data_IF_256703958303
#
_entry.id   IF_256703958303
#
_cell.length_a   1.000
_cell.length_b   1.000
_cell.length_c   1.000
_cell.angle_alpha   90.00
_cell.angle_beta   90.00
_cell.angle_gamma   90.00
#
_symmetry.space_group_name_H-M   'P 1'
#
loop_
_entity.id
_entity.type
_entity.pdbx_description
1 polymer ?
#
# COMPACT_ATOMS: atom_id res chain seq x y z
N UNK A 1 13.06 12.45 -11.34
CA UNK A 1 13.07 11.33 -9.56
C UNK A 1 12.37 12.37 -9.40
N UNK A 2 11.44 11.79 -9.05
CA UNK A 2 10.39 12.88 -8.26
C UNK A 2 9.69 12.08 -6.97
N UNK A 3 10.11 12.88 -5.72
CA UNK A 3 9.97 12.14 -4.08
C UNK A 3 8.34 13.24 -3.50
N UNK A 4 7.76 12.14 -3.01
CA UNK A 4 6.61 12.34 -2.57
C UNK A 4 6.37 11.79 -1.23
N UNK A 5 6.17 12.62 -0.03
CA UNK A 5 6.11 12.13 1.67
C UNK A 5 4.42 12.42 1.84
N UNK A 6 3.58 11.93 2.30
CA UNK A 6 2.68 12.06 3.32
C UNK A 6 2.82 11.62 4.66
N UNK A 7 1.86 11.91 5.54
CA UNK A 7 2.00 11.68 6.98
C UNK A 7 0.81 11.63 7.46
N UNK A 8 -0.14 10.99 8.62
CA UNK A 8 -1.26 10.75 8.92
C UNK A 8 -1.03 10.36 10.19
N UNK A 9 -2.31 10.39 10.99
CA UNK A 9 -2.25 9.92 12.50
C UNK A 9 -3.48 8.83 12.05
N UNK A 10 -3.60 7.47 12.73
CA UNK A 10 -4.62 6.74 13.07
C UNK A 10 -5.07 7.30 14.74
N UNK A 11 -6.41 7.58 14.95
CA UNK A 11 -6.82 7.59 16.44
C UNK A 11 -7.29 6.19 17.38
N UNK A 12 -6.02 5.01 16.66
CA UNK A 12 -6.41 3.78 17.01
C UNK A 12 -5.03 3.10 17.48
N UNK A 13 -5.23 2.33 18.30
CA UNK A 13 -3.94 2.24 19.35
C UNK A 13 -2.64 0.60 17.53
N UNK A 14 -1.44 0.86 18.23
CA UNK A 14 -1.02 -0.01 16.75
C UNK A 14 -1.48 -1.43 16.64
N UNK A 15 -2.02 -1.75 17.47
CA UNK A 15 -2.30 -3.54 17.07
C UNK A 15 -3.60 -3.31 16.59
N UNK A 16 -4.57 -2.75 16.70
CA UNK A 16 -5.90 -2.21 15.80
C UNK A 16 -5.62 -2.30 14.58
N UNK A 17 -4.24 -0.71 14.40
CA UNK A 17 -4.28 -0.37 12.91
C UNK A 17 -3.44 -1.85 12.43
N UNK A 18 -2.40 -2.26 12.68
CA UNK A 18 -1.91 -3.40 12.10
C UNK A 18 -2.75 -4.47 11.93
N UNK A 19 -3.52 -5.17 12.46
CA UNK A 19 -4.35 -5.92 12.07
C UNK A 19 -5.14 -5.89 11.34
N UNK A 20 -5.71 -4.74 11.64
CA UNK A 20 -6.87 -4.06 10.71
C UNK A 20 -6.29 -3.82 8.92
N UNK A 21 -4.91 -3.62 8.66
CA UNK A 21 -4.54 -3.38 7.54
C UNK A 21 -4.44 -4.80 6.66
N UNK A 22 -4.26 -5.86 7.35
CA UNK A 22 -4.88 -7.30 6.43
C UNK A 22 -6.00 -7.33 5.30
N UNK A 23 -6.76 -6.60 5.89
CA UNK A 23 -8.24 -6.54 5.49
C UNK A 23 -8.48 -5.17 4.22
N UNK A 24 -7.59 -4.44 4.09
CA UNK A 24 -7.54 -3.59 3.10
C UNK A 24 -7.83 -4.04 1.72
N UNK A 25 -7.35 -5.19 1.20
CA UNK A 25 -7.83 -5.22 -0.04
C UNK A 25 -8.79 -5.92 -0.38
N UNK A 26 -9.80 -6.39 0.59
CA UNK A 26 -10.55 -7.02 0.50
C UNK A 26 -11.39 -6.35 0.58
N UNK A 27 -11.88 -4.59 0.85
CA UNK A 27 -12.32 -3.68 0.73
C UNK A 27 -13.29 -3.44 -0.68
N UNK A 28 -14.26 -3.09 -0.53
CA UNK A 28 -15.26 -2.93 -1.98
C UNK A 28 -14.38 -1.70 -2.59
N UNK A 29 -14.37 -0.66 -1.81
CA UNK A 29 -13.61 0.70 -2.41
C UNK A 29 -11.85 0.25 -2.76
N UNK A 30 -11.69 -0.57 -2.63
CA UNK A 30 -9.95 -1.24 -2.82
C UNK A 30 -10.07 -2.22 -4.25
N UNK A 31 -11.21 -2.40 -4.78
CA UNK A 31 -12.09 -3.28 -5.80
C UNK A 31 -10.76 -3.36 -7.10
N UNK A 32 -9.99 -2.15 -7.60
CA UNK A 32 -9.56 -1.84 -8.27
C UNK A 32 -7.57 -2.65 -7.92
N UNK A 33 -7.10 -3.07 -6.65
CA UNK A 33 -6.03 -4.07 -6.06
C UNK A 33 -6.55 -5.15 -5.36
N UNK A 34 -5.50 -6.52 -5.96
CA UNK A 34 -6.29 -7.39 -5.22
C UNK A 34 -4.39 -7.92 -4.44
N UNK A 35 -4.23 -7.98 -3.41
CA UNK A 35 -3.26 -8.75 -2.79
C UNK A 35 -3.24 -9.94 -2.46
N UNK A 36 -2.10 -10.99 -3.07
CA UNK A 36 -1.96 -12.31 -2.54
C UNK A 36 -0.80 -12.50 -2.24
N UNK A 37 -0.24 -13.11 -0.90
CA UNK A 37 0.42 -14.00 -0.02
C UNK A 37 1.16 -14.51 -0.40
N UNK A 38 2.35 -14.63 -1.39
CA UNK A 38 3.59 -15.55 -1.68
C UNK A 38 3.99 -16.19 -0.34
N UNK A 39 4.43 -15.63 0.79
CA UNK A 39 5.29 -16.06 1.77
C UNK A 39 5.10 -15.37 3.01
N UNK A 40 4.79 -16.41 4.24
CA UNK A 40 4.50 -15.26 5.13
C UNK A 40 5.41 -16.76 6.66
N UNK A 41 6.37 -16.18 6.97
CA UNK A 41 7.24 -16.41 8.13
C UNK A 41 7.22 -15.07 9.46
N UNK A 42 7.98 -15.90 10.35
CA UNK A 42 8.44 -15.28 11.36
C UNK A 42 10.06 -15.64 11.21
N UNK A 43 10.58 -14.44 11.78
CA UNK A 43 11.99 -14.70 11.72
C UNK A 43 12.39 -14.85 12.67
N UNK A 44 14.08 -14.90 12.79
CA UNK A 44 14.58 -15.37 14.18
C UNK A 44 14.83 -13.82 15.00
N UNK A 45 14.34 -12.87 14.72
CA UNK A 45 14.29 -12.04 15.72
C UNK A 45 12.71 -11.78 16.36
N UNK A 46 11.70 -12.74 15.83
CA UNK A 46 10.26 -12.45 16.41
C UNK A 46 9.55 -11.88 15.66
N UNK A 47 10.23 -11.23 14.21
CA UNK A 47 8.90 -10.24 13.11
C UNK A 47 9.00 -11.35 12.08
N UNK A 48 7.18 -10.98 12.04
CA UNK A 48 6.71 -11.50 10.96
C UNK A 48 6.86 -10.78 9.54
N UNK A 49 7.44 -11.17 8.97
CA UNK A 49 7.85 -11.22 7.67
C UNK A 49 6.54 -11.55 6.51
N UNK A 50 5.97 -10.70 5.92
CA UNK A 50 5.41 -11.18 4.70
C UNK A 50 5.50 -10.73 3.14
N UNK A 51 5.75 -11.49 1.94
CA UNK A 51 5.62 -11.06 0.75
C UNK A 51 4.55 -11.21 0.13
N UNK A 52 4.04 -9.87 -0.92
CA UNK A 52 2.99 -10.24 -1.13
C UNK A 52 2.99 -9.76 -2.83
N UNK A 53 2.28 -10.51 -3.93
CA UNK A 53 1.74 -10.14 -5.08
C UNK A 53 1.02 -8.93 -5.22
N UNK A 54 1.07 -7.89 -5.96
CA UNK A 54 -0.46 -6.84 -6.11
C UNK A 54 -1.02 -6.95 -7.23
N UNK A 55 -2.24 -7.40 -7.50
CA UNK A 55 -2.56 -6.80 -8.82
C UNK A 55 -3.40 -6.04 -8.93
N UNK A 56 -2.94 -4.79 -9.73
CA UNK A 56 -3.59 -3.93 -10.14
C UNK A 56 -4.07 -3.57 -10.98
N UNK A 57 -5.54 -3.22 -11.50
CA UNK A 57 -6.55 -3.02 -12.10
C UNK A 57 -6.53 -1.45 -12.51
N UNK A 58 -5.90 -0.57 -13.49
CA UNK A 58 -5.76 0.83 -13.42
C UNK A 58 -5.60 1.17 -15.25
N UNK A 59 -6.29 2.50 -15.13
CA UNK A 59 -6.18 3.02 -16.32
C UNK A 59 -4.63 3.89 -16.13
N UNK A 60 -4.18 3.44 -17.25
CA UNK A 60 -2.65 4.19 -17.13
C UNK A 60 -2.95 5.41 -18.38
N UNK A 61 -2.06 6.41 -18.27
CA UNK A 61 -2.05 7.50 -19.39
C UNK A 61 -2.14 7.09 -20.83
N UNK A 62 -3.10 7.93 -21.79
CA UNK A 62 -2.89 7.65 -22.86
C UNK A 62 -0.92 7.38 -23.83
N UNK A 63 -0.27 7.96 -23.43
CA UNK A 63 0.84 8.26 -24.06
C UNK A 63 1.70 6.50 -23.45
N UNK A 64 1.48 6.51 -22.23
CA UNK A 64 1.80 5.31 -21.71
C UNK A 64 1.34 4.17 -22.66
N UNK A 65 -0.29 4.05 -22.36
CA UNK A 65 -1.06 3.34 -23.20
C UNK A 65 -0.22 2.74 -24.51
N UNK A 66 -0.16 4.16 -25.61
CA UNK A 66 0.34 4.02 -26.64
C UNK A 66 2.16 2.85 -26.46
N UNK A 67 2.78 2.96 -25.68
CA UNK A 67 3.76 2.16 -25.54
C UNK A 67 3.38 0.59 -25.38
N UNK A 68 3.07 0.18 -24.15
CA UNK A 68 2.15 -0.77 -23.44
C UNK A 68 1.00 -1.63 -23.48
N UNK A 69 0.22 -0.64 -24.33
CA UNK A 69 -1.17 -1.18 -24.38
C UNK A 69 -1.96 -1.14 -23.32
N UNK A 70 -3.35 -1.73 -22.91
CA UNK A 70 -4.25 -2.05 -21.93
C UNK A 70 -3.21 -2.99 -20.77
N UNK A 71 -3.02 -2.81 -19.72
CA UNK A 71 -2.23 -3.89 -19.02
C UNK A 71 -2.51 -4.12 -17.52
N UNK A 72 -3.05 -5.10 -17.05
CA UNK A 72 -2.59 -5.26 -15.22
C UNK A 72 -1.57 -5.45 -15.54
N UNK A 73 -1.26 -4.26 -13.89
CA UNK A 73 0.21 -4.32 -13.69
C UNK A 73 0.35 -5.11 -12.27
N UNK A 74 1.67 -5.34 -12.04
CA UNK A 74 2.05 -5.92 -10.85
C UNK A 74 2.83 -5.45 -9.93
N UNK A 75 2.60 -5.48 -8.58
CA UNK A 75 3.61 -5.03 -8.05
C UNK A 75 4.08 -5.69 -7.02
N UNK A 76 5.33 -6.01 -6.29
CA UNK A 76 5.84 -7.00 -4.94
C UNK A 76 5.82 -6.07 -4.01
N UNK A 77 5.43 -6.83 -2.84
CA UNK A 77 5.59 -5.87 -1.47
C UNK A 77 6.20 -6.81 -0.43
N UNK A 78 7.27 -6.22 0.43
CA UNK A 78 7.77 -7.09 1.25
C UNK A 78 7.29 -6.03 2.61
N UNK A 79 6.65 -6.87 3.76
CA UNK A 79 6.13 -6.59 5.10
C UNK A 79 7.24 -6.98 6.13
N UNK A 80 7.52 -6.35 7.15
CA UNK A 80 8.23 -6.20 8.36
C UNK A 80 6.99 -5.90 9.56
N UNK A 81 6.81 -7.17 10.32
CA UNK A 81 6.26 -6.43 11.48
C UNK A 81 7.06 -6.80 12.73
N UNK A 82 7.18 -6.05 13.21
CA UNK A 82 7.77 -5.99 15.09
C UNK A 82 6.74 -5.87 16.29
N UNK A 83 6.46 -6.69 16.46
CA UNK A 83 5.65 -6.86 18.03
C UNK A 83 6.60 -6.04 18.97
N UNK A 84 7.57 -6.08 18.83
CA UNK A 84 8.46 -5.36 20.23
C UNK A 84 8.30 -4.22 20.27
N UNK A 85 8.72 -3.83 18.90
CA UNK A 85 8.67 -2.52 18.78
C UNK A 85 7.75 -1.65 18.43
N UNK A 86 6.69 -2.35 17.86
CA UNK A 86 5.19 -1.67 17.97
C UNK A 86 5.58 -1.02 16.24
N UNK A 87 5.81 -1.72 15.41
CA UNK A 87 6.02 -1.01 14.13
C UNK A 87 6.33 -1.67 13.06
N UNK A 88 5.54 -1.41 12.12
CA UNK A 88 5.28 -2.29 10.76
C UNK A 88 5.47 -1.21 9.32
N UNK A 89 6.49 -1.95 8.86
CA UNK A 89 7.37 -1.59 7.76
C UNK A 89 6.66 -2.24 6.43
N UNK A 90 6.54 -1.74 5.06
CA UNK A 90 5.99 -1.96 3.99
C UNK A 90 6.85 -1.41 2.82
N UNK A 91 7.96 -2.32 2.41
CA UNK A 91 7.99 -1.35 1.15
C UNK A 91 7.60 -2.42 -0.48
N UNK A 92 6.85 -1.37 -1.18
CA UNK A 92 6.12 -1.89 -2.43
C UNK A 92 7.00 -1.23 -3.46
N UNK A 93 7.26 -2.35 -4.74
CA UNK A 93 7.96 -1.73 -5.86
C UNK A 93 7.23 -2.41 -7.12
N UNK A 94 7.04 -1.51 -8.15
CA UNK A 94 6.25 -2.01 -9.44
C UNK A 94 7.20 -2.85 -9.78
N UNK A 95 6.89 -4.51 -10.73
CA UNK A 95 7.38 -5.64 -11.13
C UNK A 95 7.16 -5.17 -13.07
N UNK A 96 6.05 -4.73 -13.18
CA UNK A 96 5.38 -4.44 -14.67
C UNK A 96 5.84 -2.89 -14.55
N UNK A 97 6.17 -2.21 -16.21
CA UNK A 97 6.38 -1.11 -16.59
C UNK A 97 7.98 -0.68 -16.19
N UNK A 98 8.87 -1.58 -15.60
CA UNK A 98 10.22 -1.36 -15.14
C UNK A 98 10.77 -0.58 -16.31
N UNK A 99 10.48 -0.75 -17.34
CA UNK A 99 10.98 -0.03 -18.88
C UNK A 99 10.75 1.08 -18.72
N UNK A 100 9.52 1.68 -18.21
CA UNK A 100 8.56 3.42 -18.29
C UNK A 100 9.23 3.79 -16.91
N UNK A 101 9.05 3.44 -15.67
CA UNK A 101 9.13 3.91 -14.80
C UNK A 101 9.34 2.74 -13.46
N UNK A 102 10.68 3.04 -12.53
CA UNK A 102 10.53 2.35 -11.57
C UNK A 102 9.18 3.40 -9.97
N UNK A 103 9.32 2.94 -9.09
CA UNK A 103 7.92 3.65 -8.03
C UNK A 103 8.50 2.56 -6.98
N UNK A 104 9.00 3.28 -6.08
CA UNK A 104 9.34 2.44 -4.79
C UNK A 104 8.68 3.31 -3.73
N UNK A 105 8.24 2.35 -3.02
CA UNK A 105 7.27 3.15 -2.12
C UNK A 105 7.38 2.69 -0.46
N UNK A 106 7.52 3.22 0.49
CA UNK A 106 7.51 2.56 1.56
C UNK A 106 6.90 3.24 2.46
N UNK A 107 6.11 2.74 3.37
CA UNK A 107 4.47 2.86 4.37
C UNK A 107 5.32 2.15 5.71
N UNK A 108 5.20 3.11 6.73
CA UNK A 108 5.79 2.74 8.12
C UNK A 108 4.66 3.19 9.18
N UNK A 109 4.04 2.33 9.80
CA UNK A 109 2.80 2.33 10.91
C UNK A 109 3.57 2.07 12.44
N UNK A 110 3.58 3.02 13.28
CA UNK A 110 4.53 3.34 14.27
C UNK A 110 3.42 3.39 15.43
N UNK A 111 3.63 2.86 16.69
CA UNK A 111 2.95 3.51 17.97
C UNK A 111 3.15 5.03 18.51
N UNK A 112 2.36 5.63 18.76
CA UNK A 112 2.69 7.25 18.42
C UNK A 112 3.59 7.14 19.95
N UNK A 113 4.61 8.12 19.78
CA UNK A 113 5.78 7.81 21.07
C UNK A 113 5.43 8.41 22.12
N UNK A 114 3.99 9.21 22.39
CA UNK A 114 3.43 10.27 23.77
C UNK A 114 2.00 9.25 24.06
N UNK A 115 1.49 8.49 23.14
CA UNK A 115 -0.10 7.97 23.22
C UNK A 115 -0.21 7.19 22.62
N UNK A 116 -0.40 6.04 23.23
CA UNK A 116 -0.50 4.57 22.95
C UNK A 116 -1.85 4.54 22.39
N UNK A 117 -2.98 5.42 22.39
CA UNK A 117 -3.72 4.90 22.00
C UNK A 117 -3.89 5.45 20.24
N UNK A 118 -2.58 5.87 19.64
CA UNK A 118 -2.88 6.28 18.09
C UNK A 118 -1.69 6.10 18.07
N UNK A 119 -1.76 6.04 16.29
CA UNK A 119 -0.89 5.19 15.29
C UNK A 119 0.15 6.19 14.18
N UNK A 120 1.03 6.11 14.19
CA UNK A 120 1.62 7.19 13.13
C UNK A 120 1.80 6.51 12.15
N UNK A 121 1.19 6.93 10.84
CA UNK A 121 1.65 6.74 9.98
C UNK A 121 2.13 7.94 8.47
N UNK A 122 3.20 6.89 8.29
CA UNK A 122 4.16 7.68 7.12
C UNK A 122 4.32 7.23 5.77
N UNK A 123 4.20 7.75 4.72
CA UNK A 123 4.10 7.18 3.12
C UNK A 123 5.32 7.83 2.72
N UNK A 124 6.01 7.09 2.14
CA UNK A 124 7.37 7.82 1.27
C UNK A 124 6.66 7.37 0.21
N UNK A 125 7.08 8.02 -1.30
CA UNK A 125 7.03 7.52 -2.74
C UNK A 125 8.15 8.10 -3.46
N UNK A 126 9.18 7.78 -4.61
CA UNK A 126 9.83 8.02 -5.03
C UNK A 126 9.87 6.87 -6.28
N UNK A 127 9.50 8.00 -7.41
CA UNK A 127 9.24 7.78 -8.60
C UNK A 127 10.66 8.07 -9.79
N UNK A 128 10.89 7.20 -10.74
CA UNK A 128 11.86 7.28 -11.58
C UNK A 128 11.58 7.03 -12.83
N UNK A 129 11.20 7.92 -14.03
CA UNK A 129 10.68 7.47 -15.13
C UNK A 129 12.43 7.26 -16.27
N UNK A 130 12.27 6.95 -16.91
CA UNK A 130 13.20 6.45 -18.10
C UNK A 130 12.55 7.03 -19.49
N UNK A 131 11.52 8.16 -19.69
CA UNK A 131 11.59 8.30 -20.93
C UNK A 131 12.32 10.36 -20.88
N UNK A 132 11.99 10.79 -22.08
CA UNK A 132 12.55 11.94 -22.48
C UNK A 132 12.02 12.77 -22.56
N UNK A 133 12.08 14.53 -22.08
CA UNK A 133 12.37 15.66 -21.66
C UNK A 133 10.58 15.19 -20.94
N UNK A 134 9.77 16.40 -21.86
CA UNK A 134 8.50 16.39 -20.86
C UNK A 134 7.26 15.54 -20.82
N UNK A 135 7.80 14.08 -21.76
CA UNK A 135 6.84 13.02 -21.23
C UNK A 135 7.42 11.87 -19.68
N UNK A 136 8.36 12.24 -19.71
CA UNK A 136 9.44 12.25 -18.44
C UNK A 136 8.65 12.98 -17.06
N UNK A 137 8.34 14.30 -17.06
CA UNK A 137 8.19 14.99 -16.15
C UNK A 137 6.52 14.60 -15.78
N UNK A 138 5.81 14.23 -17.15
CA UNK A 138 4.14 13.61 -17.17
C UNK A 138 3.84 12.78 -16.52
N UNK A 139 4.64 11.75 -16.82
CA UNK A 139 4.66 10.67 -16.07
C UNK A 139 4.52 10.64 -14.94
N UNK A 140 6.14 11.11 -14.21
CA UNK A 140 6.78 11.11 -12.52
C UNK A 140 5.29 11.67 -12.28
N UNK A 141 4.74 12.91 -12.61
CA UNK A 141 3.80 13.74 -12.05
C UNK A 141 2.46 12.80 -11.71
N UNK A 142 2.11 12.07 -12.91
CA UNK A 142 0.90 11.70 -12.92
C UNK A 142 1.24 10.09 -11.70
N UNK A 143 2.29 9.34 -11.54
CA UNK A 143 2.36 8.44 -10.67
C UNK A 143 2.33 9.59 -9.37
N UNK A 144 2.41 10.16 -9.25
CA UNK A 144 2.92 11.29 -7.90
C UNK A 144 0.94 11.67 -7.18
N UNK A 145 0.26 12.27 -8.53
CA UNK A 145 -0.93 12.33 -8.18
C UNK A 145 -1.88 11.32 -7.95
N UNK A 146 -1.40 9.86 -8.68
CA UNK A 146 -2.45 8.91 -8.31
C UNK A 146 -2.34 8.90 -7.34
N UNK A 147 -1.11 8.63 -6.67
CA UNK A 147 -0.96 8.05 -5.37
C UNK A 147 -1.48 9.01 -4.25
N UNK A 148 -1.73 10.32 -4.47
CA UNK A 148 -2.13 11.29 -3.73
C UNK A 148 -3.80 11.34 -3.64
N UNK A 149 -4.38 10.60 -4.89
CA UNK A 149 -5.66 10.04 -4.69
C UNK A 149 -5.82 9.12 -4.14
N UNK A 150 -5.26 7.94 -4.41
CA UNK A 150 -4.90 6.46 -3.83
C UNK A 150 -5.31 6.62 -2.58
N UNK A 151 -4.23 7.20 -1.93
CA UNK A 151 -3.67 7.49 -0.18
C UNK A 151 -4.72 8.09 0.45
N UNK A 152 -5.60 9.05 0.18
CA UNK A 152 -6.84 9.13 0.36
C UNK A 152 -8.01 8.40 0.68
N UNK A 153 -8.25 7.38 -0.12
CA UNK A 153 -9.07 6.55 -0.53
C UNK A 153 -8.75 5.09 0.39
N UNK A 154 -7.61 4.99 1.10
CA UNK A 154 -6.77 4.05 1.40
C UNK A 154 -6.74 4.35 3.00
N UNK A 155 -6.82 5.84 3.60
CA UNK A 155 -6.96 6.39 5.16
C UNK A 155 -8.60 5.78 5.12
N UNK A 156 -9.39 6.28 4.27
CA UNK A 156 -10.37 6.19 4.54
C UNK A 156 -11.34 4.60 4.48
N UNK A 157 -10.63 3.64 4.12
CA UNK A 157 -10.89 2.26 3.53
C UNK A 157 -10.39 2.02 5.31
N UNK A 158 -9.29 2.14 5.69
CA UNK A 158 -8.53 1.87 7.25
C UNK A 158 -9.55 1.93 7.85
N UNK A 159 -9.78 3.64 8.17
CA UNK A 159 -10.88 4.07 9.27
C UNK A 159 -12.49 3.07 9.13
N UNK A 160 -12.83 2.97 8.06
CA UNK A 160 -14.07 1.68 7.78
C UNK A 160 -13.65 0.36 8.33
N UNK A 161 -12.64 -0.12 7.96
CA UNK A 161 -12.02 -1.10 8.94
C UNK A 161 -11.89 -1.48 10.13
N UNK A 162 -11.00 -0.24 11.14
CA UNK A 162 -10.43 -0.25 11.97
C UNK A 162 -12.10 0.12 12.70
N UNK A 163 -12.97 1.16 12.29
CA UNK A 163 -14.46 1.19 13.10
C UNK A 163 -15.00 -0.26 13.18
N UNK A 164 -14.91 -1.32 12.57
CA UNK A 164 -15.30 -2.35 12.54
C UNK A 164 -17.00 -2.41 11.28
N UNK A 165 -16.92 -1.53 10.20
CA UNK A 165 -18.15 -1.22 9.19
C UNK A 165 -17.22 -2.48 8.14
N UNK A 166 -16.46 -2.77 8.33
CA UNK A 166 -16.09 -4.29 7.41
C UNK A 166 -16.70 -5.40 7.81
N UNK A 167 -17.07 -5.67 9.79
CA UNK A 167 -17.72 -6.96 9.59
C UNK A 167 -19.01 -6.80 9.10
N UNK A 168 -19.62 -5.28 8.50
CA UNK A 168 -21.25 -5.86 7.45
C UNK A 168 -20.84 -6.68 6.46
N UNK A 169 -19.39 -6.11 6.13
CA UNK A 169 -19.56 -5.49 4.44
C UNK A 169 -18.34 -6.92 3.75
N UNK A 170 -17.90 -7.76 4.71
CA UNK A 170 -17.18 -8.72 4.32
C UNK A 170 -17.59 -10.52 4.97
N UNK A 171 -18.07 -10.86 3.62
CA UNK A 171 -18.18 -12.16 3.78
C UNK A 171 -17.27 -13.03 4.44
N UNK A 172 -17.18 -12.89 6.07
CA UNK A 172 -16.44 -13.77 6.99
C UNK A 172 -17.35 -14.92 6.98
N UNK A 173 -16.90 -16.19 6.02
CA UNK A 173 -17.82 -17.52 6.00
C UNK A 173 -17.60 -17.93 7.99
N UNK A 174 -18.71 -17.83 8.73
CA UNK A 174 -18.79 -18.11 9.84
C UNK A 174 -18.42 -19.41 10.40
N UNK A 175 -17.71 -20.72 9.36
CA UNK A 175 -17.78 -22.21 9.03
C UNK A 175 -16.62 -22.51 9.14
N UNK A 176 -15.83 -22.29 10.75
CA UNK A 176 -14.30 -22.59 10.96
C UNK A 176 -14.79 -22.66 12.92
N UNK A 177 -15.88 -23.40 12.96
CA UNK A 177 -15.21 -23.89 14.54
C UNK A 177 -15.12 -25.30 14.52
#
# INVERSE_FOLDING_TARGET
MKDSEFQHQYDFDWDRVTSSFWKKYWHPKCSQSRAMVLSRTVDSEGRLVTKRLHVIYQDVPCFVKAIVGDIVTYAGEESIVDPKTKTMTLRTKNLSLNCVASVDELCMYTAHPADASKTDYCKKMTVQGWMTGLLNMKLESWFVDTDKKNRGNGISVMDDIIAGVSQLLLPINKEFN
#
